data_IF_668612012027
#
_entry.id   IF_668612012027
#
_cell.length_a   1.000
_cell.length_b   1.000
_cell.length_c   1.000
_cell.angle_alpha   90.00
_cell.angle_beta   90.00
_cell.angle_gamma   90.00
#
_symmetry.space_group_name_H-M   'P 1'
#
loop_
_entity.id
_entity.type
_entity.pdbx_description
1 polymer ?
#
# COMPACT_ATOMS: atom_id res chain seq x y z
N UNK A 1 5.06 -7.46 4.78
CA UNK A 1 4.27 -5.98 3.77
C UNK A 1 4.70 -5.38 2.98
N UNK A 2 4.35 -4.71 2.38
CA UNK A 2 4.54 -3.77 1.16
C UNK A 2 3.87 -2.41 1.06
N UNK A 3 3.13 -1.92 2.40
CA UNK A 3 3.29 -0.95 2.58
C UNK A 3 4.54 -0.52 3.58
N UNK A 4 5.45 0.14 3.90
CA UNK A 4 6.37 0.50 4.87
C UNK A 4 6.65 2.33 5.04
N UNK A 5 6.15 2.77 6.57
CA UNK A 5 6.26 4.63 6.74
C UNK A 5 8.23 4.32 6.94
N UNK A 6 8.44 6.09 6.99
CA UNK A 6 9.60 6.80 7.88
C UNK A 6 8.72 7.98 7.84
N UNK A 7 9.23 8.71 9.48
CA UNK A 7 8.57 9.57 10.34
C UNK A 7 7.59 8.63 11.31
N UNK A 8 7.16 8.86 12.44
CA UNK A 8 6.39 8.89 13.52
C UNK A 8 5.35 9.90 13.33
N UNK A 9 3.86 9.59 13.76
CA UNK A 9 2.78 10.65 14.10
C UNK A 9 3.02 10.66 15.77
N UNK A 10 2.69 11.84 16.22
CA UNK A 10 2.37 13.16 15.15
C UNK A 10 3.08 13.77 14.43
N UNK A 11 2.96 13.70 12.85
CA UNK A 11 4.03 14.76 12.19
C UNK A 11 3.82 14.23 10.82
N UNK A 12 4.47 14.29 10.17
CA UNK A 12 5.11 14.03 8.67
C UNK A 12 5.37 12.37 8.67
N UNK A 13 4.86 11.83 7.91
CA UNK A 13 4.68 10.47 7.06
C UNK A 13 4.88 10.16 5.99
N UNK A 14 5.94 9.89 5.71
CA UNK A 14 6.12 8.98 4.24
C UNK A 14 5.92 7.78 3.98
N UNK A 15 4.96 7.48 3.15
CA UNK A 15 4.38 6.05 2.79
C UNK A 15 5.34 5.50 1.51
N UNK A 16 6.21 4.56 1.85
CA UNK A 16 6.00 3.68 0.42
C UNK A 16 4.98 2.91 0.43
N UNK A 17 4.59 2.40 -0.66
CA UNK A 17 4.07 1.21 -1.18
C UNK A 17 3.91 0.59 -2.38
N UNK A 18 4.40 -0.90 -2.25
CA UNK A 18 4.95 -1.54 -3.39
C UNK A 18 3.61 -2.55 -3.50
N UNK A 19 3.23 -3.28 -5.20
CA UNK A 19 2.80 -3.91 -5.13
C UNK A 19 3.02 -5.48 -5.06
N UNK A 20 2.23 -6.10 -4.85
CA UNK A 20 2.20 -7.96 -4.20
C UNK A 20 1.99 -8.52 -5.10
N UNK A 21 1.26 -7.89 -6.65
CA UNK A 21 1.05 -9.06 -7.69
C UNK A 21 1.96 -9.33 -8.10
N UNK A 22 2.67 -10.68 -7.90
CA UNK A 22 4.21 -11.33 -8.91
C UNK A 22 4.08 -10.97 -10.40
N UNK A 23 5.56 -10.44 -10.27
CA UNK A 23 5.82 -9.59 -11.10
C UNK A 23 5.46 -8.24 -11.86
N UNK A 24 4.98 -8.12 -10.94
CA UNK A 24 4.53 -6.19 -11.09
C UNK A 24 5.86 -5.56 -9.94
N UNK A 25 6.47 -4.33 -10.97
CA UNK A 25 6.89 -3.86 -9.65
C UNK A 25 6.58 -1.88 -9.70
N UNK A 26 5.04 -2.01 -10.02
CA UNK A 26 4.48 -0.88 -9.60
C UNK A 26 4.94 -0.07 -7.95
N UNK A 27 5.76 1.22 -7.63
CA UNK A 27 5.25 1.50 -6.55
C UNK A 27 4.57 2.73 -6.46
N UNK A 28 5.02 3.30 -5.03
CA UNK A 28 3.98 4.87 -5.09
C UNK A 28 4.49 5.03 -3.69
N UNK A 29 5.27 6.43 -3.76
CA UNK A 29 5.72 7.25 -2.57
C UNK A 29 4.88 7.89 -1.88
N UNK A 30 4.17 8.85 -1.19
CA UNK A 30 3.49 9.57 -0.98
C UNK A 30 3.91 10.23 0.67
N UNK A 31 3.71 11.66 0.91
CA UNK A 31 3.56 12.17 2.16
C UNK A 31 2.13 12.51 2.65
N UNK A 32 2.43 12.03 3.90
CA UNK A 32 0.79 12.48 4.74
C UNK A 32 0.84 13.42 6.41
N UNK A 33 0.82 14.12 6.75
CA UNK A 33 1.03 14.66 8.00
C UNK A 33 -0.24 14.26 9.05
N UNK A 34 -0.07 13.41 9.98
CA UNK A 34 -0.81 12.84 11.06
C UNK A 34 -0.74 13.55 12.00
N UNK A 35 -1.87 14.35 12.48
CA UNK A 35 -1.74 15.02 14.13
C UNK A 35 -2.34 14.39 14.88
N UNK A 36 -2.76 13.34 14.71
CA UNK A 36 -3.21 12.49 15.71
C UNK A 36 -1.95 11.51 16.57
N UNK A 37 -1.47 11.24 17.41
CA UNK A 37 -0.76 10.36 18.00
C UNK A 37 -1.58 8.68 18.08
N UNK A 38 -0.44 7.57 17.56
CA UNK A 38 -1.16 6.53 17.70
C UNK A 38 -1.70 5.97 19.01
N UNK A 39 -2.64 5.09 19.19
CA UNK A 39 -2.75 4.29 20.59
C UNK A 39 -1.54 3.95 21.60
N UNK A 40 -2.23 3.82 23.06
CA UNK A 40 -0.96 3.42 23.68
C UNK A 40 -0.98 2.19 23.49
N UNK A 41 0.26 1.82 23.47
CA UNK A 41 1.20 0.38 23.13
C UNK A 41 0.20 -0.45 24.15
N UNK A 42 0.70 -0.56 25.16
CA UNK A 42 -0.13 -1.25 26.32
C UNK A 42 -1.78 -1.51 26.45
N UNK A 43 -2.44 -0.36 25.56
CA UNK A 43 -3.60 -0.69 26.09
C UNK A 43 -4.05 -1.41 24.44
N UNK A 44 -3.64 -0.78 23.61
CA UNK A 44 -4.01 -1.19 21.75
C UNK A 44 -3.15 -1.38 21.25
N UNK A 45 -1.85 -3.26 21.06
CA UNK A 45 -0.97 -2.76 20.41
C UNK A 45 -1.01 -3.08 18.69
N UNK A 46 -2.78 -3.61 18.36
CA UNK A 46 -3.07 -3.28 16.69
C UNK A 46 -2.85 -2.18 16.51
N UNK A 47 -3.74 -1.57 17.28
CA UNK A 47 -4.21 0.08 16.83
C UNK A 47 -2.66 1.28 16.53
N UNK A 48 -2.02 0.85 17.82
CA UNK A 48 -0.83 1.51 17.66
C UNK A 48 -0.04 1.38 16.34
N UNK A 49 0.36 -0.23 15.91
CA UNK A 49 1.18 -0.47 15.05
C UNK A 49 0.35 -0.45 13.37
N UNK A 50 -0.78 -0.27 13.41
CA UNK A 50 -1.76 -0.29 12.15
C UNK A 50 -2.26 1.37 12.16
N UNK A 51 -1.78 2.57 13.04
CA UNK A 51 -2.64 3.58 12.94
C UNK A 51 -2.02 4.44 12.01
N UNK A 52 -1.15 4.56 11.67
CA UNK A 52 -0.53 4.98 10.02
C UNK A 52 -0.92 4.96 8.57
N UNK A 53 -1.54 3.21 8.88
CA UNK A 53 -1.82 2.38 7.74
C UNK A 53 -3.35 2.90 7.41
N UNK A 54 -4.49 2.75 8.61
CA UNK A 54 -5.34 3.18 9.16
C UNK A 54 -5.90 4.73 8.27
N UNK A 55 -4.79 5.67 8.63
CA UNK A 55 -5.32 7.04 8.58
C UNK A 55 -4.54 6.84 7.13
N UNK A 56 -3.82 6.49 6.48
CA UNK A 56 -3.22 6.38 5.30
C UNK A 56 -4.76 5.40 4.23
N UNK A 57 -5.29 4.77 4.40
CA UNK A 57 -6.14 3.85 3.91
C UNK A 57 -6.77 4.46 2.63
N UNK A 58 -7.84 5.78 3.11
CA UNK A 58 -8.61 6.62 1.86
C UNK A 58 -7.74 7.49 0.68
N UNK A 59 -5.90 7.96 0.98
CA UNK A 59 -5.51 8.04 0.09
C UNK A 59 -4.76 6.85 -0.71
N UNK A 60 -4.64 6.00 0.37
CA UNK A 60 -3.98 4.70 -0.53
C UNK A 60 -5.57 3.93 -1.71
N UNK A 61 -6.49 4.45 -1.40
CA UNK A 61 -8.29 3.72 -2.49
C UNK A 61 -7.97 5.32 -3.60
N UNK A 62 -8.20 6.49 -3.27
CA UNK A 62 -7.89 7.80 -4.06
C UNK A 62 -6.50 7.28 -5.25
N UNK A 63 -5.42 7.31 -4.67
CA UNK A 63 -4.25 6.84 -5.81
C UNK A 63 -4.93 5.00 -6.60
N UNK A 64 -5.95 4.32 -6.47
CA UNK A 64 -6.50 3.69 -7.30
C UNK A 64 -5.49 2.22 -6.52
N UNK A 65 -5.01 2.19 -5.52
CA UNK A 65 -4.64 0.87 -4.85
C UNK A 65 -5.63 0.54 -4.32
N UNK A 66 -5.81 -1.02 -4.48
CA UNK A 66 -6.40 -1.41 -3.35
C UNK A 66 -5.70 -2.82 -2.74
N UNK A 67 -6.00 -3.02 -1.54
CA UNK A 67 -5.76 -3.86 -0.21
C UNK A 67 -7.11 -5.67 -0.63
N UNK A 68 -6.39 -6.57 -1.14
CA UNK A 68 -6.61 -7.95 -1.15
C UNK A 68 -6.83 -8.16 -0.09
N UNK A 69 -7.40 -9.09 1.00
CA UNK A 69 -7.00 -9.74 2.38
C UNK A 69 -6.55 -10.94 1.66
N UNK A 70 -5.30 -11.15 2.33
CA UNK A 70 -4.28 -12.16 2.14
C UNK A 70 -3.60 -12.33 0.66
N UNK A 71 -3.80 -10.86 0.27
CA UNK A 71 -2.86 -10.62 -1.30
C UNK A 71 -2.22 -9.56 -0.76
N UNK A 72 -1.96 -8.91 -1.06
CA UNK A 72 -2.06 -7.50 -0.16
C UNK A 72 -2.11 -6.47 -1.07
N UNK A 73 -1.13 -5.54 -1.23
CA UNK A 73 -1.71 -4.02 -1.82
C UNK A 73 -1.37 -4.25 -3.43
N UNK A 74 -2.29 -4.18 -3.94
CA UNK A 74 -2.54 -4.33 -5.64
C UNK A 74 -2.55 -2.75 -6.05
N UNK A 75 -1.45 -2.41 -7.48
CA UNK A 75 -1.86 -1.32 -7.79
C UNK A 75 -2.67 -1.04 -8.93
N UNK A 76 -3.14 0.29 -9.30
CA UNK A 76 -4.12 0.55 -10.39
C UNK A 76 -4.10 -0.39 -11.33
N UNK A 77 -3.34 -1.31 -12.53
CA UNK A 77 -2.56 -1.59 -13.44
C UNK A 77 -3.04 -2.90 -13.06
N UNK A 78 -3.27 -3.88 -11.26
CA UNK A 78 -3.20 -4.90 -11.32
C UNK A 78 -4.68 -4.93 -10.87
N UNK A 79 -5.21 -4.22 -9.90
CA UNK A 79 -6.78 -3.85 -9.62
C UNK A 79 -7.65 -4.09 -10.62
N UNK A 80 -7.06 -3.68 -11.71
CA UNK A 80 -8.16 -3.70 -12.62
C UNK A 80 -8.51 -4.70 -13.59
N UNK A 81 -9.82 -5.41 -13.51
CA UNK A 81 -10.06 -6.84 -14.09
C UNK A 81 -9.65 -6.67 -15.88
N UNK A 82 -9.20 -6.21 -16.34
CA UNK A 82 -9.04 -6.02 -17.70
C UNK A 82 -7.36 -6.24 -18.33
N UNK A 83 -6.65 -6.23 -17.40
CA UNK A 83 -4.69 -6.37 -18.24
C UNK A 83 -4.69 -7.25 -18.40
N UNK A 84 -5.15 -8.42 -18.88
CA UNK A 84 -4.14 -9.46 -19.35
C UNK A 84 -2.75 -9.30 -19.36
N UNK A 85 -1.75 -9.81 -19.40
CA UNK A 85 -0.52 -9.63 -19.73
C UNK A 85 -0.41 -10.27 -21.19
N UNK A 86 -0.51 -9.15 -22.20
CA UNK A 86 0.27 -9.69 -23.31
C UNK A 86 0.89 -10.72 -23.28
N UNK A 87 0.92 -12.14 -23.57
CA UNK A 87 1.09 -13.33 -23.52
C UNK A 87 2.63 -12.66 -24.40
N UNK A 88 3.69 -13.24 -24.18
CA UNK A 88 5.11 -12.96 -25.26
C UNK A 88 5.23 -14.31 -26.21
N UNK A 89 3.85 -13.92 -26.76
CA UNK A 89 4.34 -14.87 -27.84
C UNK A 89 5.37 -15.09 -28.61
N UNK A 90 6.66 -15.05 -28.10
CA UNK A 90 7.83 -15.77 -29.36
C UNK A 90 7.71 -16.75 -29.79
N UNK A 91 6.79 -16.51 -30.90
CA UNK A 91 7.52 -17.54 -32.44
C UNK A 91 8.52 -17.50 -32.58
N UNK A 92 8.94 -18.39 -32.99
CA UNK A 92 10.53 -18.60 -34.11
C UNK A 92 11.08 -19.62 -33.35
N UNK A 93 10.93 -20.85 -33.75
CA UNK A 93 11.31 -21.55 -35.27
C UNK A 93 12.92 -22.25 -35.22
#
# INVERSE_FOLDING_TARGET
MSLTTDGEPPGPVRFYLACDRSGCRARAVFDLVIAEPPPDIETDLFGHVLHSATVASPYIEELGWIFIQQEGYWCPNCASPGRRPRSKDVTSS
#
